data_IF_442129269804
#
_entry.id   IF_442129269804
#
_cell.length_a   1.000
_cell.length_b   1.000
_cell.length_c   1.000
_cell.angle_alpha   90.00
_cell.angle_beta   90.00
_cell.angle_gamma   90.00
#
_symmetry.space_group_name_H-M   'P 1'
#
loop_
_entity.id
_entity.type
_entity.pdbx_description
1 polymer ?
#
# COMPACT_ATOMS: atom_id res chain seq x y z
N UNK A 1 -17.61 19.25 -1.88
CA UNK A 1 -16.17 17.89 -2.00
C UNK A 1 -16.90 16.90 -0.65
N UNK A 2 -16.95 15.67 -1.25
CA UNK A 2 -17.28 14.72 -0.43
C UNK A 2 -15.87 14.58 0.36
N UNK A 3 -16.23 14.47 2.32
CA UNK A 3 -15.26 14.07 3.16
C UNK A 3 -15.24 13.08 3.42
N UNK A 4 -14.71 12.34 3.66
CA UNK A 4 -14.80 10.64 4.34
C UNK A 4 -14.01 10.72 5.90
N UNK A 5 -15.02 10.59 6.32
CA UNK A 5 -14.92 10.72 8.02
C UNK A 5 -14.50 9.24 8.48
N UNK A 6 -13.85 8.98 9.75
CA UNK A 6 -13.58 7.72 10.04
C UNK A 6 -14.64 7.39 10.75
N UNK A 7 -14.71 5.86 10.21
CA UNK A 7 -15.98 5.52 10.89
C UNK A 7 -15.70 4.61 12.54
N UNK A 8 -14.49 3.30 12.18
CA UNK A 8 -14.40 2.50 12.51
C UNK A 8 -12.94 1.73 12.25
N UNK A 9 -12.03 0.87 13.17
CA UNK A 9 -11.02 0.53 12.56
C UNK A 9 -11.00 -1.09 13.74
N UNK A 10 -11.24 -2.41 13.39
CA UNK A 10 -10.91 -3.55 13.56
C UNK A 10 -9.70 -3.81 13.38
N UNK A 11 -9.22 -4.52 14.47
CA UNK A 11 -7.71 -5.65 14.69
C UNK A 11 -7.72 -6.69 14.30
N UNK A 12 -7.32 -7.39 13.54
CA UNK A 12 -7.13 -8.97 13.00
C UNK A 12 -6.62 -9.34 13.85
N UNK A 13 -6.29 -10.66 14.04
CA UNK A 13 -5.60 -11.63 14.93
C UNK A 13 -4.07 -11.68 13.91
N UNK A 14 -3.30 -12.02 14.81
CA UNK A 14 -1.61 -11.64 14.09
C UNK A 14 -1.56 -13.02 13.36
N UNK A 15 -1.65 -12.94 12.08
CA UNK A 15 -1.41 -13.79 10.86
C UNK A 15 -0.17 -13.54 10.11
N UNK A 16 0.09 -13.94 8.95
CA UNK A 16 1.76 -13.24 8.51
C UNK A 16 1.13 -12.30 7.37
N UNK A 17 -0.01 -12.56 6.59
CA UNK A 17 -0.43 -11.62 5.80
C UNK A 17 -2.05 -12.05 5.34
N UNK A 18 -2.73 -10.70 5.27
CA UNK A 18 -4.20 -10.93 4.52
C UNK A 18 -3.88 -10.07 3.25
N UNK A 19 -5.16 -10.17 2.53
CA UNK A 19 -5.79 -9.64 1.38
C UNK A 19 -7.41 -9.32 1.56
N UNK A 20 -8.06 -8.79 1.14
CA UNK A 20 -9.08 -8.09 0.93
C UNK A 20 -9.86 -9.10 -0.24
N UNK A 21 -10.85 -10.09 -0.08
CA UNK A 21 -11.70 -10.47 -1.03
C UNK A 21 -12.40 -9.32 -1.70
N UNK A 22 -13.34 -8.93 -0.76
CA UNK A 22 -14.21 -7.88 -1.28
C UNK A 22 -15.52 -7.61 -0.09
N UNK A 23 -16.58 -6.83 -0.26
CA UNK A 23 -17.83 -6.47 0.46
C UNK A 23 -19.12 -7.60 0.26
N UNK A 24 -19.85 -7.62 1.13
CA UNK A 24 -21.02 -8.74 0.56
C UNK A 24 -22.26 -7.80 0.59
N UNK A 25 -23.45 -7.94 -0.23
CA UNK A 25 -24.58 -6.92 0.22
C UNK A 25 -25.19 -6.37 1.64
N UNK A 26 -24.81 -7.16 2.48
CA UNK A 26 -25.05 -6.40 3.85
C UNK A 26 -23.88 -5.39 4.38
N UNK A 27 -22.79 -5.25 3.41
CA UNK A 27 -21.84 -4.74 3.94
C UNK A 27 -20.57 -5.58 4.62
N UNK A 28 -20.54 -6.92 4.87
CA UNK A 28 -20.25 -7.97 5.46
C UNK A 28 -18.45 -7.64 4.38
N UNK A 29 -17.47 -7.41 5.26
CA UNK A 29 -15.95 -7.06 4.97
C UNK A 29 -15.37 -8.89 4.75
N UNK A 30 -15.22 -9.38 3.76
CA UNK A 30 -14.42 -10.39 3.47
C UNK A 30 -13.01 -10.39 3.37
N UNK A 31 -12.11 -11.17 3.82
CA UNK A 31 -10.67 -11.24 4.32
C UNK A 31 -10.33 -12.76 4.23
N UNK A 32 -8.81 -12.75 3.38
CA UNK A 32 -8.23 -14.22 2.82
C UNK A 32 -6.85 -14.00 3.80
N UNK A 33 -6.66 -14.76 4.70
CA UNK A 33 -5.73 -14.83 5.39
C UNK A 33 -4.92 -15.93 5.01
N UNK A 34 -3.22 -15.30 4.97
CA UNK A 34 -2.21 -16.84 4.46
C UNK A 34 -1.08 -16.93 5.39
N UNK A 35 -0.86 -17.93 6.38
CA UNK A 35 0.48 -18.05 7.08
C UNK A 35 1.32 -18.96 6.12
N UNK A 36 2.69 -18.94 5.80
CA UNK A 36 3.73 -19.15 4.91
C UNK A 36 3.58 -20.63 4.08
N UNK A 37 2.80 -21.57 5.08
CA UNK A 37 2.95 -22.76 4.67
C UNK A 37 1.26 -23.31 4.60
N UNK A 38 0.38 -22.75 5.14
CA UNK A 38 -1.20 -23.16 5.39
C UNK A 38 -1.79 -23.06 4.01
N UNK A 39 -3.20 -23.64 4.11
CA UNK A 39 -4.24 -23.68 3.48
C UNK A 39 -4.80 -22.07 3.87
N UNK A 40 -5.53 -21.19 3.25
CA UNK A 40 -5.97 -19.96 3.22
C UNK A 40 -7.31 -19.64 4.32
N UNK A 41 -7.27 -19.02 5.39
CA UNK A 41 -8.08 -18.70 6.14
C UNK A 41 -9.25 -17.95 5.72
N UNK A 42 -10.50 -18.20 5.50
CA UNK A 42 -11.22 -17.10 5.47
C UNK A 42 -11.85 -16.48 6.37
N UNK A 43 -12.02 -14.98 6.49
CA UNK A 43 -12.49 -14.47 7.41
C UNK A 43 -13.37 -13.64 7.26
N UNK A 44 -15.05 -13.06 8.12
CA UNK A 44 -15.71 -12.68 7.09
C UNK A 44 -15.89 -11.69 8.52
N UNK A 45 -15.81 -10.31 8.31
CA UNK A 45 -16.53 -9.12 9.82
C UNK A 45 -17.65 -9.04 9.50
N UNK A 46 -18.54 -8.97 10.83
CA UNK A 46 -20.26 -8.67 10.63
C UNK A 46 -19.84 -8.23 12.12
N UNK A 47 -20.57 -6.67 12.43
CA UNK A 47 -21.42 -6.25 13.20
C UNK A 47 -19.96 -5.92 13.77
N UNK A 48 -18.74 -5.39 13.58
CA UNK A 48 -17.00 -4.82 14.06
C UNK A 48 -16.49 -6.51 14.14
N UNK A 49 -17.30 -7.97 14.52
CA UNK A 49 -15.93 -9.08 14.70
C UNK A 49 -16.20 -9.93 13.79
N UNK A 50 -14.48 -10.06 13.57
CA UNK A 50 -13.98 -11.00 12.36
C UNK A 50 -14.31 -12.43 13.23
N UNK A 51 -14.83 -13.08 12.18
CA UNK A 51 -15.48 -14.22 12.38
C UNK A 51 -14.73 -15.29 11.39
N UNK A 52 -14.16 -16.30 11.59
CA UNK A 52 -13.51 -17.84 10.89
C UNK A 52 -14.74 -17.91 10.01
N UNK A 53 -14.84 -18.27 8.38
CA UNK A 53 -15.47 -19.25 7.44
C UNK A 53 -14.80 -20.20 6.77
N UNK A 54 -15.70 -20.95 6.70
CA UNK A 54 -14.85 -22.31 6.47
C UNK A 54 -14.49 -22.72 4.94
N UNK A 55 -15.58 -21.58 4.16
CA UNK A 55 -15.39 -21.71 2.94
C UNK A 55 -15.30 -20.22 2.24
N UNK A 56 -14.26 -20.48 0.81
CA UNK A 56 -14.47 -19.31 0.20
C UNK A 56 -15.74 -18.10 -0.67
N UNK A 57 -16.16 -16.93 -0.11
CA UNK A 57 -17.38 -16.72 -0.46
C UNK A 57 -17.62 -16.62 -2.04
N UNK A 58 -18.87 -17.38 -2.31
CA UNK A 58 -18.88 -17.64 -3.34
C UNK A 58 -19.85 -15.85 -4.44
N UNK A 59 -20.43 -15.34 -3.45
CA UNK A 59 -20.73 -14.36 -3.85
C UNK A 59 -20.35 -12.26 -3.12
N UNK A 60 -19.34 -11.76 -3.88
CA UNK A 60 -18.89 -10.91 -3.76
C UNK A 60 -19.48 -9.98 -4.67
N UNK A 61 -19.93 -8.50 -3.96
CA UNK A 61 -20.88 -7.73 -4.72
C UNK A 61 -19.90 -6.70 -5.06
N UNK A 62 -18.76 -6.77 -4.15
CA UNK A 62 -17.31 -5.36 -4.29
C UNK A 62 -16.27 -6.19 -3.85
N UNK A 63 -15.48 -6.01 -5.15
CA UNK A 63 -13.94 -6.50 -4.89
C UNK A 63 -12.50 -5.54 -5.25
N UNK A 64 -11.93 -5.64 -4.56
CA UNK A 64 -10.71 -4.73 -5.14
C UNK A 64 -10.01 -4.54 -6.52
N UNK A 65 -10.02 -3.32 -7.04
CA UNK A 65 -10.54 -3.18 -8.70
C UNK A 65 -8.87 -2.70 -8.63
N UNK A 66 -8.06 -2.69 -10.32
CA UNK A 66 -7.10 -2.00 -10.97
C UNK A 66 -7.30 -1.32 -11.99
N UNK A 67 -7.85 0.20 -11.76
CA UNK A 67 -8.35 1.03 -12.67
C UNK A 67 -7.03 0.93 -13.69
N UNK A 68 -7.31 1.03 -14.93
CA UNK A 68 -6.49 1.40 -16.41
C UNK A 68 -5.71 2.78 -15.61
N UNK A 69 -6.52 3.78 -15.03
CA UNK A 69 -6.20 5.11 -14.86
C UNK A 69 -4.80 5.12 -13.70
N UNK A 70 -5.10 4.25 -13.03
CA UNK A 70 -3.96 3.96 -11.86
C UNK A 70 -2.75 3.45 -12.65
N UNK A 71 -2.50 2.70 -13.34
CA UNK A 71 -1.49 1.66 -13.86
C UNK A 71 -0.87 2.32 -14.58
N UNK A 72 -0.16 4.24 -14.88
CA UNK A 72 0.68 4.90 -14.90
C UNK A 72 1.79 4.98 -13.89
N UNK A 73 1.21 4.50 -12.73
CA UNK A 73 1.68 4.25 -11.37
C UNK A 73 3.31 3.70 -11.33
N UNK A 74 2.48 2.17 -12.23
CA UNK A 74 3.29 1.09 -12.44
C UNK A 74 5.01 1.23 -12.82
N UNK A 75 5.74 0.81 -12.34
CA UNK A 75 7.17 1.09 -12.86
C UNK A 75 7.60 -0.38 -12.27
N UNK A 76 8.75 -0.61 -12.75
CA UNK A 76 9.46 -1.54 -12.94
C UNK A 76 11.05 -1.82 -13.41
N UNK A 77 11.81 -1.87 -12.80
CA UNK A 77 13.62 -1.19 -13.02
C UNK A 77 14.10 -2.83 -12.03
N UNK A 78 15.13 -2.40 -11.58
CA UNK A 78 16.30 -3.49 -11.17
C UNK A 78 16.07 -3.54 -9.74
N UNK A 79 14.83 -4.46 -9.59
CA UNK A 79 14.18 -4.69 -8.45
C UNK A 79 14.96 -5.20 -6.75
N UNK A 80 16.06 -6.04 -7.51
CA UNK A 80 16.86 -6.86 -6.58
C UNK A 80 18.02 -6.25 -6.36
N UNK A 81 18.91 -7.09 -4.86
CA UNK A 81 19.99 -6.38 -4.61
C UNK A 81 21.27 -6.85 -5.94
N UNK A 82 22.10 -6.13 -5.83
CA UNK A 82 23.60 -6.20 -6.71
C UNK A 82 24.16 -5.16 -6.93
N UNK A 83 25.32 -5.59 -8.48
CA UNK A 83 26.46 -4.35 -8.27
C UNK A 83 25.89 -3.12 -8.97
N UNK A 84 25.73 -1.71 -8.23
CA UNK A 84 25.19 -0.63 -9.01
C UNK A 84 26.07 -0.03 -10.34
N UNK A 85 27.64 -1.01 -10.75
CA UNK A 85 27.90 -0.56 -12.04
C UNK A 85 27.05 -1.45 -12.94
N UNK A 86 27.13 -2.77 -12.85
CA UNK A 86 26.97 -3.77 -13.69
C UNK A 86 25.23 -3.86 -13.78
N UNK A 87 24.51 -3.11 -13.03
CA UNK A 87 23.02 -3.01 -13.45
C UNK A 87 22.52 -2.32 -13.65
N UNK A 88 23.43 -1.00 -14.08
CA UNK A 88 23.26 0.39 -14.13
C UNK A 88 21.62 1.21 -13.52
N UNK A 89 21.80 0.33 -12.04
CA UNK A 89 21.08 0.79 -11.17
C UNK A 89 20.76 2.23 -11.44
N UNK A 90 21.29 3.52 -11.74
CA UNK A 90 21.17 4.34 -11.62
C UNK A 90 20.40 4.83 -12.99
N UNK A 91 20.58 4.39 -14.07
CA UNK A 91 19.48 4.68 -15.00
C UNK A 91 18.42 3.72 -15.31
N UNK A 92 18.14 3.18 -14.27
CA UNK A 92 17.25 1.86 -14.43
C UNK A 92 15.96 2.11 -13.12
N UNK A 93 16.19 3.55 -12.38
CA UNK A 93 15.02 3.61 -11.26
C UNK A 93 14.72 5.28 -11.50
N UNK A 94 13.47 5.43 -11.11
CA UNK A 94 12.68 6.36 -11.17
C UNK A 94 13.46 7.55 -10.15
N UNK A 95 14.35 8.38 -10.48
CA UNK A 95 15.09 9.33 -9.75
C UNK A 95 14.52 10.08 -8.38
N UNK A 96 14.44 10.34 -7.54
CA UNK A 96 13.81 11.26 -6.12
C UNK A 96 14.44 12.53 -6.31
N UNK A 97 13.72 13.28 -6.21
CA UNK A 97 14.28 14.85 -5.35
C UNK A 97 14.56 14.48 -4.28
N UNK A 98 15.39 15.76 -3.58
CA UNK A 98 16.21 15.38 -2.18
C UNK A 98 15.11 15.87 -1.00
N UNK A 99 13.71 16.41 -1.21
CA UNK A 99 12.52 16.67 -0.75
C UNK A 99 12.29 15.28 -0.43
N UNK A 100 11.69 14.77 -1.23
CA UNK A 100 11.32 13.24 -1.59
C UNK A 100 11.79 11.89 -1.05
N UNK A 101 13.33 11.86 -0.96
CA UNK A 101 13.82 11.53 -0.13
C UNK A 101 14.00 11.38 1.43
N UNK A 102 14.24 12.87 1.72
CA UNK A 102 14.26 13.48 3.01
C UNK A 102 12.47 12.91 3.45
N UNK A 103 11.76 13.40 3.25
CA UNK A 103 10.16 12.71 3.37
C UNK A 103 9.82 11.06 3.54
N UNK A 104 10.61 10.16 2.64
CA UNK A 104 10.66 8.86 3.14
C UNK A 104 11.18 8.52 4.21
N UNK A 105 12.42 9.11 4.38
CA UNK A 105 13.14 8.68 5.31
C UNK A 105 12.57 9.18 7.03
N UNK A 106 11.64 10.17 6.85
CA UNK A 106 11.65 11.15 8.18
C UNK A 106 9.79 9.88 8.17
N UNK A 107 8.96 10.09 7.26
CA UNK A 107 7.78 9.33 7.13
C UNK A 107 8.12 7.86 7.62
N UNK A 108 9.38 7.23 6.85
CA UNK A 108 9.38 5.76 7.43
C UNK A 108 10.00 4.89 8.24
N UNK A 109 11.15 6.07 8.95
CA UNK A 109 12.07 6.27 10.03
C UNK A 109 12.87 5.62 9.32
N UNK A 110 13.26 5.25 7.92
CA UNK A 110 14.35 4.71 7.54
C UNK A 110 15.37 5.31 7.79
N UNK A 111 16.71 3.51 8.24
CA UNK A 111 18.30 4.25 8.72
C UNK A 111 18.98 4.33 7.76
N UNK A 112 18.34 5.05 6.76
CA UNK A 112 19.25 5.36 5.69
C UNK A 112 19.48 7.26 5.32
N UNK A 113 20.51 7.42 5.02
CA UNK A 113 20.58 8.69 4.62
C UNK A 113 20.13 9.00 3.00
N UNK A 114 19.91 10.46 2.80
CA UNK A 114 19.28 10.79 1.40
C UNK A 114 20.26 10.71 0.25
N UNK A 115 21.39 11.09 0.73
CA UNK A 115 22.64 10.28 -0.57
C UNK A 115 22.38 8.68 -0.89
N UNK A 116 22.11 7.89 0.36
CA UNK A 116 22.10 6.65 -0.08
C UNK A 116 21.23 6.30 -1.02
N UNK A 117 19.83 7.04 -0.57
CA UNK A 117 18.80 6.65 -2.01
C UNK A 117 19.06 6.93 -2.90
N UNK A 118 18.66 6.03 -3.55
CA UNK A 118 19.90 5.56 -5.54
C UNK A 118 17.72 6.45 -6.09
N UNK A 119 17.15 5.72 -5.70
CA UNK A 119 15.92 6.08 -6.66
C UNK A 119 14.64 4.83 -6.24
N UNK A 120 13.18 5.31 -6.73
CA UNK A 120 12.29 3.95 -7.45
C UNK A 120 12.77 2.82 -7.94
N UNK A 121 13.03 1.67 -7.46
CA UNK A 121 13.66 0.55 -8.43
C UNK A 121 12.25 -0.51 -8.99
N UNK A 122 11.32 -0.14 -8.09
CA UNK A 122 9.38 -0.67 -8.11
C UNK A 122 8.83 0.06 -7.54
N UNK A 123 7.53 -0.39 -8.73
CA UNK A 123 6.65 0.86 -7.81
C UNK A 123 4.86 0.17 -8.61
N UNK A 124 4.16 -0.47 -7.55
CA UNK A 124 3.08 -1.40 -8.38
C UNK A 124 1.52 -1.24 -7.63
N UNK A 125 0.70 -0.83 -8.40
CA UNK A 125 -1.13 -0.62 -7.37
C UNK A 125 -1.00 -2.19 -7.03
N UNK A 126 -1.61 -1.97 -5.80
CA UNK A 126 -1.83 -3.22 -5.16
C UNK A 126 -3.05 -3.58 -5.48
N UNK A 127 -4.02 -1.74 -5.72
CA UNK A 127 -5.29 -1.76 -5.51
C UNK A 127 -5.83 -0.32 -5.83
N UNK A 128 -6.75 -0.16 -6.40
CA UNK A 128 -7.74 1.44 -6.50
C UNK A 128 -8.83 0.97 -6.12
N UNK A 129 -9.50 2.64 -5.73
CA UNK A 129 -10.79 2.60 -5.56
C UNK A 129 -10.83 4.09 -5.98
N UNK A 130 -12.10 4.86 -6.60
CA UNK A 130 -12.38 5.72 -7.24
C UNK A 130 -13.25 6.42 -6.40
N UNK A 131 -12.30 7.66 -5.82
CA UNK A 131 -13.12 8.43 -4.73
C UNK A 131 -14.32 9.46 -5.69
N UNK A 132 -13.35 10.29 -6.30
CA UNK A 132 -14.25 10.78 -7.39
C UNK A 132 -14.39 10.27 -8.56
N UNK A 133 -14.78 9.44 -9.46
CA UNK A 133 -15.31 8.85 -11.11
C UNK A 133 -13.88 9.65 -11.89
N UNK A 134 -13.19 9.34 -12.26
CA UNK A 134 -12.15 9.35 -13.33
C UNK A 134 -11.63 11.05 -12.88
N UNK A 135 -11.05 11.02 -12.14
CA UNK A 135 -10.41 12.36 -11.21
C UNK A 135 -9.52 12.07 -10.38
N UNK A 136 -10.25 11.47 -9.10
CA UNK A 136 -9.20 11.30 -7.96
C UNK A 136 -9.43 9.34 -7.10
N UNK A 137 -8.59 8.96 -6.90
CA UNK A 137 -8.13 7.90 -6.79
C UNK A 137 -7.70 7.60 -5.26
N UNK A 138 -8.19 6.30 -3.99
CA UNK A 138 -7.22 6.41 -3.47
C UNK A 138 -6.37 5.20 -3.91
N UNK A 139 -5.11 5.25 -3.71
CA UNK A 139 -4.21 4.46 -4.56
C UNK A 139 -3.37 3.11 -3.42
N UNK A 140 -3.18 2.23 -3.13
CA UNK A 140 -2.81 0.98 -1.99
C UNK A 140 -1.54 0.94 -3.32
N UNK A 141 -0.17 1.12 -3.06
CA UNK A 141 0.75 0.89 -3.91
C UNK A 141 1.95 0.10 -3.00
N UNK A 142 2.83 -0.47 -3.73
CA UNK A 142 3.93 -1.49 -3.29
C UNK A 142 5.05 -0.22 -3.44
N UNK A 143 6.06 -0.06 -2.95
CA UNK A 143 6.92 0.29 -3.64
C UNK A 143 8.33 -0.18 -2.98
N UNK A 144 9.64 -0.27 -4.17
CA UNK A 144 10.83 -0.86 -4.13
C UNK A 144 11.65 0.51 -3.79
N UNK A 145 12.25 1.02 -2.58
CA UNK A 145 13.39 1.61 -2.70
C UNK A 145 14.80 1.25 -2.88
N UNK A 146 15.57 1.74 -3.59
CA UNK A 146 16.94 1.09 -3.96
C UNK A 146 17.63 2.60 -2.58
N UNK A 147 18.65 1.56 -2.40
CA UNK A 147 19.71 2.13 -1.84
C UNK A 147 20.88 1.92 -1.81
N UNK A 148 21.95 2.43 -1.99
CA UNK A 148 23.88 2.11 -1.88
C UNK A 148 23.63 1.77 -0.49
N UNK A 149 24.86 0.83 -0.29
CA UNK A 149 25.44 0.56 0.72
C UNK A 149 26.60 1.49 1.08
N UNK A 150 27.11 1.67 2.32
CA UNK A 150 28.86 2.37 2.54
C UNK A 150 29.94 1.41 1.96
N UNK A 151 29.55 0.17 2.35
CA UNK A 151 30.72 -0.22 2.28
C UNK A 151 30.25 -1.96 1.12
N UNK A 152 30.55 -2.86 -0.22
CA UNK A 152 30.38 -3.56 -0.21
C UNK A 152 29.75 -4.91 0.64
N UNK A 153 29.12 -5.48 0.37
CA UNK A 153 28.64 -6.46 1.28
C UNK A 153 28.42 -7.88 0.25
N UNK A 154 28.64 -9.22 1.22
CA UNK A 154 28.41 -10.16 0.49
C UNK A 154 27.44 -10.95 1.21
N UNK A 155 26.36 -11.92 0.42
CA UNK A 155 25.26 -12.36 0.75
C UNK A 155 25.09 -13.83 1.07
N UNK A 156 24.49 -15.02 1.33
CA UNK A 156 24.64 -16.25 2.27
C UNK A 156 25.06 -17.27 0.94
N UNK A 157 24.89 -16.75 -0.31
CA UNK A 157 25.29 -17.12 -1.93
C UNK A 157 27.18 -16.71 -2.12
N UNK A 158 27.96 -16.09 -1.35
CA UNK A 158 29.11 -15.87 -1.10
C UNK A 158 28.54 -14.33 -3.30
N UNK A 159 27.80 -13.97 -3.16
CA UNK A 159 27.24 -13.08 -4.34
C UNK A 159 27.53 -11.54 -3.37
N UNK A 160 28.92 -11.08 -4.25
CA UNK A 160 29.32 -9.51 -3.85
C UNK A 160 27.81 -8.00 -4.43
N UNK A 161 27.46 -7.20 -3.93
CA UNK A 161 26.57 -6.52 -3.97
C UNK A 161 26.92 -5.15 -3.35
N UNK A 162 26.44 -4.36 -3.50
CA UNK A 162 26.39 -2.15 -3.25
C UNK A 162 25.97 -1.33 -3.71
N UNK A 163 24.38 -2.27 -3.01
CA UNK A 163 23.10 -1.42 -3.25
C UNK A 163 22.28 -2.58 -2.56
N UNK A 164 21.17 -2.49 -2.07
CA UNK A 164 19.79 -2.68 -1.90
C UNK A 164 18.76 -2.29 -2.07
N UNK A 165 17.52 -2.84 -1.15
CA UNK A 165 16.09 -2.19 -1.63
C UNK A 165 15.35 -2.71 -0.81
N UNK A 166 14.24 -1.78 -0.40
CA UNK A 166 13.78 -1.65 0.84
C UNK A 166 12.14 -1.49 0.19
N UNK A 167 11.40 -2.37 0.64
CA UNK A 167 9.83 -2.82 0.50
C UNK A 167 9.44 -1.88 1.60
N UNK A 168 8.33 -1.03 0.80
CA UNK A 168 7.35 0.27 1.18
C UNK A 168 6.33 -0.36 0.53
N UNK A 169 5.54 0.30 1.69
CA UNK A 169 3.26 0.16 1.26
C UNK A 169 3.03 1.32 1.48
N UNK A 170 2.06 2.40 0.68
CA UNK A 170 1.63 3.25 0.50
C UNK A 170 0.04 3.63 0.29
N UNK A 171 -0.27 4.05 0.96
CA UNK A 171 -1.86 4.66 0.82
C UNK A 171 -1.66 5.97 -0.25
N UNK A 172 -2.14 6.18 -0.88
CA UNK A 172 -2.25 8.12 -1.65
C UNK A 172 -3.71 8.28 -1.99
N UNK A 173 -4.11 9.28 -1.60
CA UNK A 173 -5.17 10.05 -2.59
C UNK A 173 -4.09 10.60 -4.09
N UNK A 174 -4.66 10.11 -5.31
CA UNK A 174 -4.36 10.29 -6.30
C UNK A 174 -4.81 11.10 -7.14
N UNK A 175 -4.92 12.10 -7.49
CA UNK A 175 -5.37 13.15 -8.53
C UNK A 175 -5.02 12.93 -10.00
N UNK A 176 -5.91 12.55 -10.81
CA UNK A 176 -5.19 12.21 -12.28
C UNK A 176 -4.61 14.00 -12.87
N UNK A 177 -5.25 15.04 -12.80
CA UNK A 177 -4.54 16.04 -12.75
C UNK A 177 -3.36 16.63 -12.14
N UNK A 178 -2.95 15.96 -11.04
CA UNK A 178 -1.65 15.84 -10.15
C UNK A 178 -0.82 15.21 -10.97
N UNK A 179 0.49 16.22 -10.81
CA UNK A 179 2.11 15.33 -11.18
C UNK A 179 2.32 14.11 -10.09
N UNK A 180 3.00 12.93 -10.57
CA UNK A 180 3.79 12.05 -9.86
C UNK A 180 4.59 12.39 -8.73
N UNK A 181 4.30 12.75 -7.66
CA UNK A 181 5.16 13.18 -6.62
C UNK A 181 5.09 12.53 -5.22
N UNK A 182 5.82 12.32 -4.55
CA UNK A 182 5.64 11.55 -3.21
C UNK A 182 6.04 12.06 -2.03
N UNK A 183 6.02 13.76 -2.48
CA UNK A 183 5.79 14.84 -1.50
C UNK A 183 4.77 14.96 -0.64
N UNK A 184 3.64 14.16 -1.35
CA UNK A 184 2.30 13.97 -0.44
C UNK A 184 1.65 13.33 0.20
N UNK A 185 2.86 12.04 0.53
CA UNK A 185 3.07 11.62 1.12
C UNK A 185 2.32 11.45 2.94
N UNK A 186 1.43 11.28 2.84
CA UNK A 186 1.10 11.57 4.47
C UNK A 186 0.77 10.24 5.23
N UNK A 187 1.60 9.75 6.08
CA UNK A 187 1.53 8.63 7.17
C UNK A 187 -0.09 8.63 7.83
N UNK A 188 -0.61 9.94 7.76
CA UNK A 188 -2.01 9.70 7.90
C UNK A 188 -3.77 9.72 6.70
N UNK A 189 -4.45 8.66 6.77
CA UNK A 189 -5.15 8.67 5.52
C UNK A 189 -6.61 9.28 6.16
N UNK A 190 -7.27 10.67 6.38
CA UNK A 190 -8.07 11.31 6.97
C UNK A 190 -8.28 11.22 8.21
N UNK A 191 -6.82 11.86 8.78
CA UNK A 191 -6.58 11.60 9.96
C UNK A 191 -6.11 10.37 10.71
N UNK A 192 -6.54 9.34 10.05
CA UNK A 192 -6.06 7.85 10.70
C UNK A 192 -4.00 7.43 10.60
N UNK A 193 -3.13 7.32 11.18
CA UNK A 193 -1.75 6.73 11.32
C UNK A 193 -2.23 5.26 10.00
N UNK A 194 -2.18 5.08 8.91
CA UNK A 194 -1.48 4.11 8.23
C UNK A 194 -0.23 3.43 7.53
N UNK A 195 0.00 2.22 8.04
CA UNK A 195 1.29 1.74 8.21
C UNK A 195 2.05 1.15 7.49
N UNK A 196 1.14 0.11 7.07
CA UNK A 196 1.40 -0.85 6.05
C UNK A 196 0.01 -1.26 4.94
N UNK A 197 -0.28 -0.60 4.17
CA UNK A 197 -1.56 -0.42 3.35
C UNK A 197 -1.51 -1.54 2.63
N UNK A 198 -2.00 -2.78 2.57
CA UNK A 198 -2.02 -3.74 1.44
C UNK A 198 -3.05 -3.71 0.49
N UNK A 199 -4.33 -3.43 0.55
CA UNK A 199 -5.58 -3.31 -0.02
C UNK A 199 -6.69 -1.87 -0.01
N UNK A 200 -6.89 -1.79 -0.75
CA UNK A 200 -8.58 -0.96 -0.38
C UNK A 200 -9.67 -1.06 -1.08
N UNK A 201 -11.15 -1.43 -0.85
CA UNK A 201 -12.13 -0.83 -1.47
C UNK A 201 -13.40 -0.16 -1.22
N UNK A 202 -14.10 0.14 -2.11
CA UNK A 202 -15.32 0.91 -1.81
C UNK A 202 -16.67 0.40 -1.99
N UNK A 203 -17.11 0.51 -0.77
CA UNK A 203 -18.48 -0.08 -0.37
C UNK A 203 -19.37 1.12 -0.27
N UNK A 204 -20.97 0.97 -1.11
CA UNK A 204 -21.72 1.91 -1.22
C UNK A 204 -20.53 3.23 -0.50
N UNK A 205 -21.19 3.92 0.36
CA UNK A 205 -20.47 4.95 0.75
C UNK A 205 -19.20 5.16 1.62
N UNK A 206 -18.75 3.82 1.31
CA UNK A 206 -17.72 3.82 2.64
C UNK A 206 -16.65 3.21 1.66
N UNK A 207 -15.33 3.64 2.65
CA UNK A 207 -13.73 3.23 1.59
C UNK A 207 -13.44 2.51 2.87
N UNK A 208 -13.24 1.05 2.28
CA UNK A 208 -12.31 0.43 3.79
C UNK A 208 -10.91 0.51 3.39
N UNK A 209 -9.72 0.38 3.75
CA UNK A 209 -8.41 -0.14 3.67
C UNK A 209 -8.01 -1.42 4.44
N UNK A 210 -7.51 -1.95 4.04
CA UNK A 210 -6.66 -2.95 5.02
C UNK A 210 -4.94 -2.96 4.81
N UNK A 211 -4.99 -2.32 6.46
CA UNK A 211 -3.52 -2.06 6.50
C UNK A 211 -2.95 -2.87 7.59
N UNK A 212 -1.89 -4.00 7.03
CA UNK A 212 -1.55 -4.98 8.02
C UNK A 212 -2.57 -5.57 8.25
N UNK A 213 -2.40 -5.66 9.90
CA UNK A 213 -3.56 -6.40 10.28
C UNK A 213 -4.66 -5.46 11.01
N UNK A 214 -4.92 -4.19 10.16
CA UNK A 214 -5.51 -3.53 10.46
C UNK A 214 -6.81 -3.16 9.46
N UNK A 215 -8.46 -3.44 9.27
CA UNK A 215 -9.31 -2.81 8.68
C UNK A 215 -9.77 -1.46 9.28
N UNK A 216 -9.37 -0.02 8.73
CA UNK A 216 -10.12 0.97 8.43
C UNK A 216 -11.10 1.12 7.89
N UNK A 217 -12.01 2.16 8.07
CA UNK A 217 -13.55 1.91 7.35
C UNK A 217 -13.40 3.77 7.42
N UNK A 218 -13.77 4.43 6.25
CA UNK A 218 -14.74 5.63 6.74
C UNK A 218 -15.76 5.80 5.75
N UNK A 219 -16.82 6.79 6.48
CA UNK A 219 -17.75 6.93 5.75
C UNK A 219 -17.92 8.03 5.47
N UNK A 220 -18.11 8.03 3.85
CA UNK A 220 -18.15 9.62 2.96
C UNK A 220 -19.61 10.64 3.38
N UNK A 221 -19.07 11.73 3.80
CA UNK A 221 -20.25 12.33 4.35
C UNK A 221 -19.95 14.10 3.54
N UNK A 222 -21.17 15.05 3.59
CA UNK A 222 -21.09 16.04 3.24
C UNK A 222 -19.97 17.09 4.44
N UNK A 223 -20.00 16.61 5.76
CA UNK A 223 -19.23 17.37 6.94
C UNK A 223 -18.87 16.12 7.47
N UNK A 224 -17.97 16.24 8.37
CA UNK A 224 -17.52 15.20 9.26
C UNK A 224 -17.97 16.18 10.76
N UNK A 225 -18.75 15.96 11.27
CA UNK A 225 -18.86 16.43 12.76
C UNK A 225 -17.56 16.46 13.54
N UNK A 226 -17.21 17.59 14.10
CA UNK A 226 -15.88 18.05 14.97
C UNK A 226 -16.45 16.50 16.31
N UNK A 227 -16.05 15.90 16.03
CA UNK A 227 -15.86 14.63 17.17
C UNK A 227 -14.99 14.98 18.16
#
# INVERSE_FOLDING_TARGET
MMSYCWKNTYILQQMSHYALLGAGEQGEIYLEAFNNDDDPTYLKIIKDTPVPITEHPRQLTYTPTRSPQTKLLNYRGARWRGIQATERIRDTVIPLTISEKMHLISHFQLKISPPQIIGIAESYVLSDVALIPDQVYLVCRRLRIAYGLIQPKTDDTNQLYDYDTILLHIAQIYDLADDLTLEHLDNRLWDIPVLNPLDCLRYQNNVILLDGYQVHIWEGKATCGTG
#
